data_IF_063610061267
#
_entry.id   IF_063610061267
#
_cell.length_a   1.000
_cell.length_b   1.000
_cell.length_c   1.000
_cell.angle_alpha   90.00
_cell.angle_beta   90.00
_cell.angle_gamma   90.00
#
_symmetry.space_group_name_H-M   'P 1'
#
loop_
_entity.id
_entity.type
_entity.pdbx_description
1 polymer ?
#
# COMPACT_ATOMS: atom_id res chain seq x y z
N UNK A 1 15.62 -0.94 -10.37
CA UNK A 1 14.45 0.00 -9.67
C UNK A 1 13.36 -1.22 -9.00
N UNK A 2 13.13 0.15 -7.89
CA UNK A 2 12.73 -0.94 -7.28
C UNK A 2 11.43 -1.61 -7.46
N UNK A 3 10.22 -1.73 -6.81
CA UNK A 3 9.18 -2.23 -7.34
C UNK A 3 8.30 -3.22 -6.46
N UNK A 4 7.93 -2.38 -5.46
CA UNK A 4 7.51 -3.13 -3.95
C UNK A 4 5.90 -2.73 -3.61
N UNK A 5 5.03 -3.72 -3.25
CA UNK A 5 4.20 -3.16 -2.37
C UNK A 5 3.81 -3.99 -1.34
N UNK A 6 3.17 -3.56 -0.32
CA UNK A 6 2.34 -4.17 0.91
C UNK A 6 1.09 -3.25 1.07
N UNK A 7 0.05 -4.45 1.62
CA UNK A 7 -0.72 -3.72 2.92
C UNK A 7 -0.80 -3.50 4.25
N UNK A 8 -0.78 -1.86 3.92
CA UNK A 8 -1.15 -1.73 5.25
C UNK A 8 -2.57 -0.92 5.65
N UNK A 9 -2.81 -1.20 7.08
CA UNK A 9 -4.08 -0.62 7.39
C UNK A 9 -4.05 0.31 7.69
N UNK A 10 -5.64 1.43 7.07
CA UNK A 10 -5.44 2.93 7.34
C UNK A 10 -5.96 3.24 8.88
N UNK A 11 -5.47 4.52 9.06
CA UNK A 11 -6.73 5.12 9.98
C UNK A 11 -7.40 5.40 10.44
N UNK A 12 -8.34 4.84 9.30
CA UNK A 12 -9.85 5.02 8.93
C UNK A 12 -10.07 3.83 10.41
N UNK A 13 -11.55 3.83 10.82
CA UNK A 13 -12.33 3.22 11.57
C UNK A 13 -12.89 2.28 11.37
N UNK A 14 -12.91 1.88 10.10
CA UNK A 14 -12.90 0.41 9.41
C UNK A 14 -11.99 -0.98 9.17
N UNK A 15 -11.07 -0.18 9.65
CA UNK A 15 -10.03 -1.61 9.62
C UNK A 15 -9.26 -1.89 8.50
N UNK A 16 -9.87 -1.32 7.39
CA UNK A 16 -9.10 -1.80 6.16
C UNK A 16 -8.11 -1.32 5.50
N UNK A 17 -7.47 -2.29 4.97
CA UNK A 17 -5.97 -2.49 4.14
C UNK A 17 -5.98 -1.74 3.02
N UNK A 18 -4.99 -1.00 2.98
CA UNK A 18 -5.00 -0.45 1.32
C UNK A 18 -3.61 -0.78 1.00
N UNK A 19 -3.28 -0.75 -0.32
CA UNK A 19 -2.24 -1.25 -0.76
C UNK A 19 -1.26 -0.20 -1.33
N UNK A 20 -0.18 -0.12 -0.35
CA UNK A 20 1.09 0.79 -0.68
C UNK A 20 1.90 0.40 -1.62
N UNK A 21 2.34 1.46 -2.36
CA UNK A 21 3.35 1.17 -3.18
C UNK A 21 5.14 1.58 -3.06
N UNK A 22 6.05 1.06 -3.11
CA UNK A 22 7.54 1.91 -3.40
C UNK A 22 8.07 1.35 -4.08
N UNK A 23 8.60 2.65 -4.58
CA UNK A 23 9.80 2.30 -6.55
C UNK A 23 11.07 2.56 -5.77
N UNK A 24 11.29 3.29 -4.98
CA UNK A 24 12.65 3.90 -4.76
C UNK A 24 13.18 3.54 -3.14
N UNK A 25 14.11 2.85 -2.37
CA UNK A 25 14.41 2.45 -1.34
C UNK A 25 14.34 3.58 -0.38
N UNK A 26 14.18 4.74 -0.72
CA UNK A 26 14.53 5.82 0.17
C UNK A 26 13.33 6.56 -0.05
N UNK A 27 12.13 6.06 -0.76
CA UNK A 27 11.19 7.03 -0.84
C UNK A 27 9.65 6.29 0.19
N UNK A 28 8.96 7.33 1.14
CA UNK A 28 7.91 6.75 1.81
C UNK A 28 7.06 5.66 1.20
N UNK A 29 6.77 4.77 1.63
CA UNK A 29 5.70 4.29 1.17
C UNK A 29 4.13 5.06 1.04
N UNK A 30 3.63 4.97 -0.49
CA UNK A 30 2.65 5.62 -0.65
C UNK A 30 1.59 4.83 -1.17
N UNK A 31 0.35 5.35 -1.13
CA UNK A 31 -1.26 4.56 -1.65
C UNK A 31 -0.96 4.31 -3.09
N UNK A 32 -1.58 3.56 -3.48
CA UNK A 32 -1.44 3.03 -4.90
C UNK A 32 -2.31 4.28 -5.86
N UNK A 33 -3.19 4.60 -5.10
CA UNK A 33 -3.98 6.20 -5.92
C UNK A 33 -2.51 7.09 -5.99
N UNK A 34 -1.68 7.27 -5.49
CA UNK A 34 -0.30 8.42 -5.70
C UNK A 34 0.42 8.15 -6.75
N UNK A 35 0.12 7.01 -7.20
CA UNK A 35 0.69 6.58 -9.02
C UNK A 35 -0.26 6.21 -9.68
N UNK A 36 -0.77 6.79 -10.49
CA UNK A 36 -1.76 7.03 -11.31
C UNK A 36 -1.82 5.66 -12.42
N UNK A 37 -0.14 5.83 -12.96
CA UNK A 37 0.67 5.40 -14.05
C UNK A 37 0.37 3.55 -13.31
N UNK A 38 0.79 3.18 -12.33
CA UNK A 38 0.40 1.86 -11.83
C UNK A 38 -0.70 1.25 -11.16
N UNK A 39 -1.88 2.46 -10.50
CA UNK A 39 -3.14 1.95 -10.66
C UNK A 39 -3.99 1.52 -11.72
N UNK A 40 -4.61 0.62 -11.19
CA UNK A 40 -5.95 -0.08 -12.04
C UNK A 40 -7.13 0.84 -11.52
N UNK A 41 -7.93 1.75 -12.15
CA UNK A 41 -9.28 2.12 -12.10
C UNK A 41 -10.18 1.20 -11.27
N UNK A 42 -9.71 0.75 -9.67
CA UNK A 42 -10.52 -0.32 -9.31
C UNK A 42 -11.75 -0.04 -9.43
N UNK A 43 -12.97 -0.71 -10.02
CA UNK A 43 -14.19 -1.28 -10.20
C UNK A 43 -14.78 -0.97 -8.55
N UNK A 44 -15.45 -0.36 -8.02
CA UNK A 44 -16.19 -0.27 -6.75
C UNK A 44 -16.60 -1.28 -6.13
N UNK A 45 -16.26 -2.71 -6.05
CA UNK A 45 -17.15 -3.76 -5.56
C UNK A 45 -17.04 -3.29 -4.29
N UNK A 46 -18.37 -2.84 -3.82
CA UNK A 46 -18.51 -2.78 -2.13
C UNK A 46 -18.23 -4.00 -1.40
N UNK A 47 -16.92 -4.07 -0.09
CA UNK A 47 -16.22 -5.06 0.46
C UNK A 47 -15.09 -5.22 0.25
N UNK A 48 -14.65 -5.20 -1.14
CA UNK A 48 -12.97 -5.44 -1.62
C UNK A 48 -11.97 -4.01 -1.31
N UNK A 49 -11.59 -4.59 -0.55
CA UNK A 49 -9.68 -4.50 0.19
C UNK A 49 -9.20 -3.07 -1.42
N UNK A 50 -9.16 -1.74 -0.96
CA UNK A 50 -8.95 -0.58 -1.54
C UNK A 50 -7.36 -0.91 -2.26
N UNK A 51 -7.64 -1.10 -3.76
CA UNK A 51 -6.31 -1.75 -4.53
C UNK A 51 -6.19 -2.82 -5.10
N UNK A 52 -7.05 -3.97 -4.41
CA UNK A 52 -7.01 -5.43 -5.03
C UNK A 52 -6.65 -5.75 -6.14
N UNK A 53 -7.52 -4.99 -7.69
CA UNK A 53 -7.08 -4.81 -8.85
C UNK A 53 -5.46 -4.41 -9.02
N UNK A 54 -5.25 -3.64 -8.28
CA UNK A 54 -3.63 -2.71 -8.49
C UNK A 54 -3.14 -3.83 -8.06
N UNK A 55 -3.11 -4.43 -7.23
CA UNK A 55 -2.37 -5.90 -6.48
C UNK A 55 -1.91 -7.03 -7.13
N UNK A 56 -3.35 -7.29 -7.97
CA UNK A 56 -3.21 -8.78 -8.68
C UNK A 56 -2.71 -8.00 -10.38
N UNK A 57 -2.49 -7.08 -10.61
CA UNK A 57 -1.70 -6.23 -12.29
C UNK A 57 -0.59 -6.44 -11.10
N UNK A 58 -0.22 -5.83 -10.65
CA UNK A 58 1.42 -5.55 -9.89
C UNK A 58 2.17 -6.94 -9.62
N UNK A 59 1.10 -7.82 -9.14
CA UNK A 59 1.76 -9.16 -8.80
C UNK A 59 2.04 -10.12 -10.16
N UNK A 60 1.58 -9.63 -11.25
CA UNK A 60 1.70 -10.29 -12.56
C UNK A 60 2.31 -9.83 -13.42
N UNK A 61 2.52 -8.63 -13.19
CA UNK A 61 4.18 -7.43 -13.79
C UNK A 61 5.61 -7.83 -12.81
N UNK A 62 5.37 -8.52 -11.54
CA UNK A 62 6.34 -9.05 -11.08
C UNK A 62 6.99 -8.18 -9.55
N UNK A 63 6.05 -7.37 -9.08
CA UNK A 63 6.12 -6.70 -7.94
C UNK A 63 6.62 -7.34 -6.53
N UNK A 64 7.63 -7.28 -6.04
CA UNK A 64 7.61 -7.49 -4.68
C UNK A 64 6.21 -7.50 -3.49
N UNK A 65 5.89 -8.03 -3.18
CA UNK A 65 5.11 -8.23 -1.83
C UNK A 65 5.83 -8.32 -0.63
N UNK A 66 5.81 -7.74 -0.08
CA UNK A 66 6.74 -7.31 1.08
C UNK A 66 5.14 -7.33 2.27
N UNK A 67 5.61 -8.94 3.41
CA UNK A 67 4.93 -8.97 4.33
C UNK A 67 4.94 -8.23 5.60
N UNK A 68 4.17 -7.52 6.32
CA UNK A 68 3.35 -6.67 7.48
C UNK A 68 4.60 -6.38 8.35
N UNK A 69 5.65 -7.12 8.56
CA UNK A 69 6.94 -7.21 10.00
C UNK A 69 7.77 -6.42 9.62
N UNK A 70 8.15 -5.44 8.37
CA UNK A 70 9.22 -4.80 8.04
C UNK A 70 8.53 -3.52 7.70
N UNK A 71 7.29 -3.08 7.46
CA UNK A 71 6.11 -2.00 6.72
C UNK A 71 5.65 -1.44 8.23
N UNK A 72 5.02 -2.52 9.15
CA UNK A 72 4.41 -1.88 10.29
C UNK A 72 5.21 -1.14 11.16
N UNK A 73 6.57 -1.80 11.37
CA UNK A 73 7.77 -0.54 12.04
C UNK A 73 7.64 0.44 11.72
N UNK A 74 8.13 0.27 10.36
CA UNK A 74 8.24 1.99 9.54
C UNK A 74 6.67 2.89 9.82
N UNK A 75 5.85 2.41 9.56
CA UNK A 75 4.09 3.11 10.10
C UNK A 75 4.37 3.53 11.56
N UNK A 76 4.43 2.52 12.26
CA UNK A 76 4.17 2.39 14.15
C UNK A 76 5.17 3.76 13.93
N UNK A 77 6.47 3.80 14.13
CA UNK A 77 7.51 5.15 13.92
C UNK A 77 6.87 6.78 13.46
N UNK A 78 6.27 6.35 12.60
CA UNK A 78 5.10 7.77 11.89
C UNK A 78 4.21 7.86 12.64
N UNK A 79 3.45 6.58 13.09
CA UNK A 79 2.08 7.19 13.95
C UNK A 79 2.36 7.61 15.39
N UNK A 80 3.41 7.08 15.66
CA UNK A 80 4.05 7.38 17.14
C UNK A 80 4.14 8.89 16.97
N UNK A 81 4.87 9.13 16.40
CA UNK A 81 5.27 10.58 16.04
C UNK A 81 4.34 11.68 16.00
N UNK A 82 3.04 11.57 16.27
CA UNK A 82 1.63 12.58 15.95
C UNK A 82 0.58 12.44 16.98
N UNK A 83 0.89 12.11 18.07
CA UNK A 83 0.52 12.03 19.25
C UNK A 83 1.45 13.41 19.92
N UNK A 84 0.57 14.44 20.14
CA UNK A 84 0.99 15.69 20.58
C UNK A 84 -0.51 15.35 22.04
#
# INVERSE_FOLDING_TARGET
MLQQMCWLPTLEPDGEKVLYLRTAPNQPWKPYTAYPDYAVPDSTVPGSSKGWTTYQKLRQSGWSLVSDTHAVEHFSLVAKATTF
#
